data_IF_704870527232
#
_entry.id   IF_704870527232
#
_cell.length_a   1.000
_cell.length_b   1.000
_cell.length_c   1.000
_cell.angle_alpha   90.00
_cell.angle_beta   90.00
_cell.angle_gamma   90.00
#
_symmetry.space_group_name_H-M   'P 1'
#
loop_
_entity.id
_entity.type
_entity.pdbx_description
1 polymer ?
#
# COMPACT_ATOMS: atom_id res chain seq x y z
N UNK A 1 -21.36 -5.47 -8.04
CA UNK A 1 -22.07 -6.92 -7.46
C UNK A 1 -21.80 -8.38 -8.18
N UNK A 2 -22.06 -7.99 -9.56
CA UNK A 2 -22.03 -9.46 -10.35
C UNK A 2 -20.93 -9.72 -10.44
N UNK A 3 -19.46 -8.91 -10.90
CA UNK A 3 -18.37 -9.52 -11.14
C UNK A 3 -17.81 -10.17 -9.33
N UNK A 4 -17.89 -9.50 -8.27
CA UNK A 4 -17.78 -10.28 -7.03
C UNK A 4 -18.57 -11.84 -7.10
N UNK A 5 -19.82 -12.06 -7.37
CA UNK A 5 -20.52 -13.07 -7.56
C UNK A 5 -20.31 -14.20 -8.77
N UNK A 6 -19.63 -13.72 -9.60
CA UNK A 6 -18.71 -14.64 -10.77
C UNK A 6 -17.46 -14.73 -9.82
N UNK A 7 -16.83 -14.06 -9.73
CA UNK A 7 -15.62 -14.66 -8.87
C UNK A 7 -15.55 -15.66 -8.08
N UNK A 8 -17.02 -15.45 -6.94
CA UNK A 8 -16.82 -16.59 -6.08
C UNK A 8 -17.08 -17.76 -6.35
N UNK A 9 -17.93 -18.12 -7.54
CA UNK A 9 -18.85 -19.07 -8.05
C UNK A 9 -17.20 -20.09 -8.82
N UNK A 10 -16.28 -19.17 -9.63
CA UNK A 10 -14.97 -19.42 -9.94
C UNK A 10 -14.39 -20.30 -9.09
N UNK A 11 -14.52 -19.69 -7.75
CA UNK A 11 -13.42 -20.32 -6.50
C UNK A 11 -14.38 -21.73 -6.23
N UNK A 12 -15.57 -21.68 -5.62
CA UNK A 12 -16.30 -22.51 -5.18
C UNK A 12 -16.40 -24.15 -6.18
N UNK A 13 -16.35 -23.68 -7.27
CA UNK A 13 -16.19 -24.64 -8.13
C UNK A 13 -15.01 -25.58 -8.75
N UNK A 14 -13.76 -25.15 -8.32
CA UNK A 14 -12.64 -26.22 -8.28
C UNK A 14 -12.31 -26.73 -6.80
N UNK A 15 -12.91 -28.20 -6.80
CA UNK A 15 -12.53 -28.94 -5.45
C UNK A 15 -11.23 -28.94 -5.35
N UNK A 16 -10.84 -28.41 -4.23
CA UNK A 16 -9.25 -28.42 -3.65
C UNK A 16 -9.20 -29.59 -3.38
N UNK A 17 -7.53 -30.00 -4.27
CA UNK A 17 -7.32 -31.36 -4.35
C UNK A 17 -6.46 -31.69 -2.88
N UNK A 18 -6.83 -32.47 -1.95
CA UNK A 18 -6.56 -32.72 -0.67
C UNK A 18 -5.59 -33.65 -0.76
N UNK A 19 -4.28 -32.97 -1.25
CA UNK A 19 -2.59 -33.67 -0.99
C UNK A 19 -1.79 -32.60 -0.08
N UNK A 20 -2.28 -32.45 1.46
CA UNK A 20 -0.38 -32.62 2.22
C UNK A 20 -0.68 -32.59 3.34
N UNK A 21 -0.71 -33.53 3.91
CA UNK A 21 -0.73 -34.15 5.12
C UNK A 21 0.10 -35.29 5.37
N UNK A 22 0.95 -35.39 5.31
CA UNK A 22 2.30 -36.46 5.20
C UNK A 22 3.92 -35.74 5.24
N UNK A 23 4.23 -34.59 5.70
CA UNK A 23 5.66 -34.93 6.07
C UNK A 23 5.82 -34.98 7.52
N UNK A 24 6.37 -36.44 7.93
CA UNK A 24 7.40 -36.78 8.75
C UNK A 24 7.67 -36.30 9.98
N UNK A 25 7.12 -36.80 11.24
CA UNK A 25 7.89 -36.66 12.44
C UNK A 25 9.20 -38.03 12.16
N UNK A 26 10.44 -37.73 11.97
CA UNK A 26 11.59 -38.66 11.67
C UNK A 26 12.88 -37.52 12.00
N UNK A 27 12.79 -37.82 13.51
CA UNK A 27 14.09 -37.29 14.05
C UNK A 27 15.03 -38.65 14.13
N UNK A 28 15.43 -38.91 13.66
CA UNK A 28 17.13 -39.72 13.64
C UNK A 28 18.33 -39.38 13.63
N UNK A 29 18.91 -39.39 14.91
CA UNK A 29 20.36 -39.53 15.09
C UNK A 29 21.25 -40.31 14.56
N UNK A 30 21.73 -39.51 12.96
CA UNK A 30 22.85 -40.37 12.48
C UNK A 30 24.06 -39.69 12.29
N UNK A 31 24.61 -40.25 13.52
CA UNK A 31 26.27 -39.67 13.94
C UNK A 31 26.92 -41.01 13.13
N UNK A 32 26.91 -40.69 11.50
CA UNK A 32 28.29 -40.59 10.75
C UNK A 32 29.15 -40.51 10.17
N UNK A 33 30.36 -40.60 10.50
CA UNK A 33 31.36 -39.41 9.94
C UNK A 33 31.23 -39.55 8.13
N UNK A 34 30.89 -38.69 7.63
CA UNK A 34 30.73 -38.62 6.21
C UNK A 34 31.96 -38.75 5.44
N UNK A 35 32.37 -39.85 4.61
CA UNK A 35 33.62 -39.94 3.70
C UNK A 35 33.61 -38.32 3.12
N UNK A 36 35.25 -37.79 2.96
CA UNK A 36 35.39 -36.93 2.06
C UNK A 36 35.13 -36.92 0.64
N UNK A 37 34.00 -36.63 0.05
CA UNK A 37 33.93 -36.27 -1.54
C UNK A 37 33.87 -35.25 -1.53
N UNK A 38 34.39 -34.25 -1.33
CA UNK A 38 34.11 -32.30 -1.25
C UNK A 38 33.66 -31.60 -3.18
N UNK A 39 33.82 -32.51 -3.88
CA UNK A 39 33.50 -32.12 -4.99
C UNK A 39 32.26 -32.30 -5.85
N UNK A 40 30.97 -33.35 -5.66
CA UNK A 40 30.64 -33.58 -6.91
C UNK A 40 28.77 -33.22 -6.63
N UNK A 41 28.87 -32.88 -4.99
CA UNK A 41 28.18 -32.26 -4.25
C UNK A 41 27.26 -30.44 -5.18
N UNK A 42 28.75 -29.44 -5.15
CA UNK A 42 28.22 -28.27 -5.06
C UNK A 42 28.03 -28.08 -6.83
N UNK A 43 27.96 -29.20 -8.09
CA UNK A 43 27.33 -29.11 -9.32
C UNK A 43 26.31 -28.59 -9.77
N UNK A 44 25.85 -30.44 -8.64
CA UNK A 44 24.13 -30.40 -8.56
C UNK A 44 22.92 -29.16 -8.06
N UNK A 45 23.68 -28.67 -6.80
CA UNK A 45 23.11 -27.56 -6.13
C UNK A 45 23.29 -26.41 -7.04
N UNK A 46 24.78 -26.15 -7.39
CA UNK A 46 24.50 -24.79 -8.05
C UNK A 46 23.78 -25.01 -9.69
N UNK A 47 23.37 -25.82 -10.45
CA UNK A 47 22.17 -26.54 -11.59
C UNK A 47 21.28 -26.36 -11.09
N UNK A 48 20.72 -26.86 -9.94
CA UNK A 48 19.25 -26.78 -9.18
C UNK A 48 19.07 -25.22 -9.16
N UNK A 49 20.10 -24.46 -8.08
CA UNK A 49 19.50 -23.12 -8.25
C UNK A 49 19.05 -22.37 -9.52
N UNK A 50 20.38 -22.44 -10.77
CA UNK A 50 19.96 -21.31 -11.58
C UNK A 50 19.04 -22.20 -12.18
N UNK A 51 18.44 -23.38 -12.40
CA UNK A 51 17.00 -23.51 -13.28
C UNK A 51 15.97 -22.99 -12.23
N UNK A 52 15.85 -22.99 -11.14
CA UNK A 52 15.01 -22.07 -9.96
C UNK A 52 14.82 -20.93 -10.31
N UNK A 53 15.66 -20.15 -10.39
CA UNK A 53 15.91 -18.70 -11.05
C UNK A 53 15.23 -18.22 -12.24
N UNK A 54 15.51 -19.30 -13.11
CA UNK A 54 15.20 -19.08 -14.53
C UNK A 54 13.56 -18.94 -14.80
N UNK A 55 13.38 -19.97 -14.17
CA UNK A 55 11.89 -20.48 -13.67
C UNK A 55 11.10 -19.30 -12.86
N UNK A 56 11.40 -19.00 -12.19
CA UNK A 56 10.92 -17.63 -11.15
C UNK A 56 11.06 -16.37 -12.11
N UNK A 57 11.62 -16.29 -12.90
CA UNK A 57 11.71 -15.08 -14.00
C UNK A 57 10.60 -15.26 -14.94
N UNK A 58 10.61 -16.70 -15.54
CA UNK A 58 9.93 -16.59 -16.49
C UNK A 58 8.39 -16.28 -15.97
N UNK A 59 8.18 -17.36 -14.84
CA UNK A 59 6.87 -16.39 -14.16
C UNK A 59 6.43 -15.37 -14.18
N UNK A 60 7.27 -14.77 -13.49
CA UNK A 60 7.26 -13.31 -13.19
C UNK A 60 6.92 -12.39 -14.75
N UNK A 61 7.63 -12.85 -16.03
CA UNK A 61 7.43 -12.33 -16.67
C UNK A 61 5.89 -13.07 -17.89
N UNK A 62 5.56 -13.86 -17.26
CA UNK A 62 4.23 -14.40 -17.82
C UNK A 62 3.14 -13.75 -17.39
N UNK A 63 3.16 -13.38 -15.86
CA UNK A 63 2.29 -12.77 -14.93
C UNK A 63 2.11 -11.80 -15.28
N UNK A 64 3.12 -10.82 -15.39
CA UNK A 64 3.25 -9.30 -16.08
C UNK A 64 2.50 -9.02 -17.33
N UNK A 65 3.04 -9.56 -18.21
CA UNK A 65 2.59 -9.87 -19.36
C UNK A 65 0.95 -9.58 -19.53
N UNK A 66 0.26 -11.42 -19.14
CA UNK A 66 -0.96 -11.55 -19.06
C UNK A 66 -2.05 -10.30 -18.14
N UNK A 67 -1.02 -9.73 -16.85
CA UNK A 67 -2.30 -9.26 -16.11
C UNK A 67 -2.43 -7.61 -17.03
N UNK A 68 -1.08 -7.20 -17.57
CA UNK A 68 -0.90 -6.20 -18.04
C UNK A 68 -2.13 -5.88 -19.76
N UNK A 69 -2.52 -7.23 -20.05
CA UNK A 69 -3.26 -7.29 -21.30
C UNK A 69 -4.49 -7.58 -20.59
N UNK A 70 -4.94 -7.87 -19.61
CA UNK A 70 -6.09 -7.90 -19.17
C UNK A 70 -6.55 -6.97 -18.60
N UNK A 71 -5.84 -6.35 -17.52
CA UNK A 71 -6.19 -5.21 -17.32
C UNK A 71 -6.35 -4.04 -18.24
N UNK A 72 -5.91 -4.34 -19.29
CA UNK A 72 -6.13 -3.04 -20.31
C UNK A 72 -7.03 -3.29 -21.01
N UNK A 73 -7.50 -4.13 -21.65
CA UNK A 73 -8.92 -4.47 -22.11
C UNK A 73 -9.79 -4.73 -21.40
N UNK A 74 -9.85 -4.86 -20.25
CA UNK A 74 -10.92 -4.47 -19.33
C UNK A 74 -11.35 -2.96 -18.93
N UNK A 75 -10.02 -1.77 -19.24
CA UNK A 75 -10.21 -1.00 -18.98
C UNK A 75 -10.91 -0.11 -20.48
N UNK A 76 -10.47 -0.64 -21.30
CA UNK A 76 -10.69 -0.03 -22.50
C UNK A 76 -12.61 -0.70 -22.57
N UNK A 77 -12.58 -2.06 -22.40
CA UNK A 77 -14.11 -2.55 -21.97
C UNK A 77 -15.15 -1.47 -21.38
N UNK A 78 -15.00 -1.19 -20.20
CA UNK A 78 -15.64 -0.95 -18.95
C UNK A 78 -15.54 0.84 -18.65
N UNK A 79 -14.70 1.22 -19.20
CA UNK A 79 -14.20 2.90 -18.66
C UNK A 79 -13.72 3.97 -20.02
N UNK A 80 -13.11 2.89 -21.07
CA UNK A 80 -12.73 3.88 -22.34
C UNK A 80 -11.13 3.47 -22.62
N UNK A 81 -11.60 4.25 -24.56
CA UNK A 81 -10.23 4.20 -24.86
C UNK A 81 -8.64 5.16 -23.91
N UNK A 82 -8.96 6.08 -23.33
CA UNK A 82 -8.18 6.85 -22.78
C UNK A 82 -7.69 6.20 -21.93
N UNK A 83 -8.01 5.83 -20.45
CA UNK A 83 -7.53 5.15 -19.32
C UNK A 83 -6.96 3.82 -20.22
N UNK A 84 -7.22 2.98 -21.06
CA UNK A 84 -6.77 1.71 -21.29
C UNK A 84 -5.32 2.26 -22.04
N UNK A 85 -5.31 2.90 -22.61
CA UNK A 85 -4.20 3.89 -23.75
C UNK A 85 -3.14 4.06 -23.12
N UNK A 86 -3.60 4.79 -21.64
CA UNK A 86 -2.54 5.19 -20.71
C UNK A 86 -1.81 4.10 -20.38
N UNK A 87 -2.74 3.36 -19.36
CA UNK A 87 -2.39 1.62 -18.50
C UNK A 87 -1.94 0.77 -19.66
N UNK A 88 -1.75 0.67 -20.82
CA UNK A 88 -0.91 0.02 -21.50
C UNK A 88 0.31 0.79 -22.22
N UNK A 89 0.34 1.96 -22.61
CA UNK A 89 1.70 2.34 -23.17
C UNK A 89 2.53 2.74 -21.83
N UNK A 90 2.12 3.14 -20.57
CA UNK A 90 2.71 2.94 -19.82
C UNK A 90 3.80 1.74 -19.21
N UNK A 91 2.62 0.57 -19.35
CA UNK A 91 3.24 -0.74 -19.22
C UNK A 91 4.56 -1.46 -19.70
N UNK A 92 3.74 -1.33 -21.03
CA UNK A 92 5.04 -1.31 -22.74
C UNK A 92 6.22 -0.75 -22.42
N UNK A 93 6.35 0.54 -21.71
CA UNK A 93 7.60 1.26 -21.40
C UNK A 93 7.72 0.80 -20.47
N UNK A 94 7.38 0.38 -19.37
CA UNK A 94 7.67 -0.09 -17.88
C UNK A 94 8.57 -1.61 -18.16
N UNK A 95 7.80 -2.62 -18.99
CA UNK A 95 8.35 -3.84 -19.36
C UNK A 95 9.70 -3.86 -20.33
N UNK A 96 10.11 -2.73 -21.58
CA UNK A 96 10.93 -2.37 -22.11
C UNK A 96 12.02 -2.40 -21.31
N UNK A 97 11.70 -0.90 -20.27
CA UNK A 97 12.74 -1.20 -19.18
C UNK A 97 13.16 -1.87 -18.55
N UNK A 98 12.47 -2.49 -17.99
CA UNK A 98 12.81 -4.15 -17.46
C UNK A 98 13.22 -4.79 -17.79
N UNK A 99 12.70 -5.42 -18.93
CA UNK A 99 13.60 -5.84 -19.74
C UNK A 99 14.94 -5.54 -19.86
N UNK A 100 15.24 -4.87 -20.39
CA UNK A 100 16.36 -4.24 -21.11
C UNK A 100 17.32 -3.76 -19.97
N UNK A 101 17.16 -3.36 -19.14
CA UNK A 101 18.12 -3.15 -17.55
C UNK A 101 17.83 -3.83 -16.22
N UNK A 102 16.70 -4.31 -16.01
CA UNK A 102 16.82 -5.01 -14.39
C UNK A 102 16.32 -6.28 -14.10
N UNK A 103 15.76 -7.00 -15.25
CA UNK A 103 15.53 -8.04 -15.94
C UNK A 103 16.28 -9.43 -15.32
N UNK A 104 17.53 -9.14 -15.91
CA UNK A 104 19.37 -9.99 -15.72
C UNK A 104 19.49 -9.58 -14.01
N UNK A 105 20.10 -8.11 -14.28
CA UNK A 105 20.78 -7.65 -12.63
C UNK A 105 19.75 -7.35 -12.19
N UNK A 106 19.40 -7.12 -10.52
CA UNK A 106 18.69 -6.49 -9.61
C UNK A 106 19.20 -5.24 -9.61
N UNK A 107 18.85 -4.21 -9.36
CA UNK A 107 19.54 -2.81 -8.65
C UNK A 107 19.22 -2.98 -7.65
N UNK A 108 20.26 -1.95 -6.97
CA UNK A 108 20.22 -1.84 -5.64
C UNK A 108 18.71 -1.34 -4.79
N UNK A 109 18.12 -2.22 -3.99
CA UNK A 109 17.15 -1.91 -3.42
C UNK A 109 17.42 -0.94 -1.95
N UNK A 110 18.25 -0.81 -1.38
CA UNK A 110 18.27 0.43 -0.19
C UNK A 110 18.34 1.84 -0.95
N UNK A 111 18.35 2.18 -2.14
CA UNK A 111 18.32 3.20 -2.48
C UNK A 111 17.02 3.60 -3.68
N UNK A 112 16.51 2.48 -4.13
CA UNK A 112 15.34 2.47 -5.18
C UNK A 112 14.36 2.30 -4.37
N UNK A 113 14.04 1.66 -3.13
CA UNK A 113 12.41 1.51 -2.66
C UNK A 113 12.02 2.76 -1.63
N UNK A 114 13.06 3.63 -1.04
CA UNK A 114 12.94 4.69 -0.51
C UNK A 114 11.77 6.06 -1.66
N UNK A 115 12.38 5.98 -2.96
CA UNK A 115 11.71 6.98 -3.38
C UNK A 115 10.81 6.42 -4.43
N UNK A 116 10.67 4.96 -4.21
CA UNK A 116 9.41 4.41 -5.10
C UNK A 116 8.41 4.89 -3.94
N UNK A 117 9.00 4.58 -2.74
CA UNK A 117 7.53 4.89 -1.46
C UNK A 117 7.80 6.33 -1.55
N UNK A 118 8.53 7.51 -1.86
CA UNK A 118 8.37 8.58 -1.70
C UNK A 118 7.51 9.25 -3.12
N UNK A 119 7.55 8.42 -4.02
CA UNK A 119 6.93 8.98 -4.91
C UNK A 119 5.32 7.94 -5.17
N UNK A 120 4.67 7.33 -4.60
CA UNK A 120 3.31 7.20 -3.70
C UNK A 120 3.03 8.67 -2.97
N UNK A 121 3.96 8.90 -2.23
CA UNK A 121 3.01 9.64 -1.12
C UNK A 121 3.05 11.25 -2.03
N UNK A 122 4.05 11.49 -2.49
CA UNK A 122 3.75 12.43 -3.62
C UNK A 122 2.89 12.47 -4.49
N UNK A 123 2.37 11.47 -5.02
CA UNK A 123 1.29 10.82 -6.53
C UNK A 123 -0.54 11.12 -5.44
N UNK A 124 -0.16 10.69 -4.35
CA UNK A 124 -1.49 10.51 -3.30
C UNK A 124 -1.74 12.15 -2.92
N UNK A 125 -0.64 13.34 -2.59
CA UNK A 125 -0.44 14.23 -2.15
C UNK A 125 -0.91 15.13 -3.20
N UNK A 126 -0.54 15.00 -4.48
CA UNK A 126 -0.65 15.69 -5.84
C UNK A 126 -2.44 15.46 -5.94
N UNK A 127 -3.01 13.95 -6.29
CA UNK A 127 -4.37 13.61 -6.15
C UNK A 127 -4.97 14.33 -4.80
N UNK A 128 -4.61 14.72 -3.73
CA UNK A 128 -5.86 15.60 -2.68
C UNK A 128 -5.68 16.91 -3.26
N UNK A 129 -4.51 17.47 -3.62
CA UNK A 129 -4.36 18.65 -5.01
C UNK A 129 -5.75 19.22 -5.64
N UNK A 130 -6.12 17.26 -6.80
CA UNK A 130 -6.63 17.82 -7.82
C UNK A 130 -7.87 17.08 -6.92
N UNK A 131 -8.78 16.87 -5.74
CA UNK A 131 -9.29 17.02 -5.64
C UNK A 131 -10.13 17.93 -5.42
N UNK A 132 -9.51 18.86 -4.27
CA UNK A 132 -9.97 20.00 -4.19
C UNK A 132 -9.83 21.03 -5.07
N UNK A 133 -9.52 21.04 -6.38
CA UNK A 133 -9.53 21.66 -7.59
C UNK A 133 -10.36 21.26 -8.70
N UNK A 134 -11.30 19.94 -8.02
CA UNK A 134 -12.55 19.38 -8.94
C UNK A 134 -11.65 18.53 -10.39
N UNK A 135 -10.59 18.19 -9.59
CA UNK A 135 -10.07 17.90 -11.42
C UNK A 135 -11.05 16.58 -12.09
N UNK A 136 -11.84 15.94 -11.66
CA UNK A 136 -12.80 15.06 -11.85
C UNK A 136 -13.50 15.91 -12.91
N UNK A 137 -14.17 16.98 -12.53
CA UNK A 137 -15.12 18.19 -13.40
C UNK A 137 -14.09 18.38 -14.57
N UNK A 138 -12.68 18.95 -14.02
CA UNK A 138 -12.12 19.33 -15.26
C UNK A 138 -12.18 18.04 -16.75
N UNK A 139 -11.46 16.68 -15.93
CA UNK A 139 -11.34 16.01 -16.99
C UNK A 139 -12.71 15.43 -17.95
N UNK A 140 -13.61 15.43 -16.71
CA UNK A 140 -15.18 15.09 -18.02
C UNK A 140 -15.27 16.32 -18.65
N UNK A 141 -15.24 17.12 -18.56
CA UNK A 141 -15.62 18.61 -19.48
C UNK A 141 -14.62 18.66 -20.67
N UNK A 142 -13.11 18.28 -20.59
CA UNK A 142 -12.12 18.23 -21.77
C UNK A 142 -11.88 16.80 -22.13
N UNK A 143 -11.79 16.08 -21.33
CA UNK A 143 -11.83 14.68 -22.20
C UNK A 143 -12.64 13.85 -22.49
N UNK A 144 -14.18 14.06 -22.05
CA UNK A 144 -15.49 13.42 -21.93
C UNK A 144 -15.04 11.87 -23.56
N UNK A 145 -14.85 12.14 -24.70
CA UNK A 145 -14.04 11.53 -25.88
C UNK A 145 -13.38 10.27 -25.24
N UNK A 146 -12.69 10.06 -24.12
CA UNK A 146 -11.65 9.26 -23.92
C UNK A 146 -12.73 8.19 -23.12
N UNK A 147 -13.74 7.98 -22.77
CA UNK A 147 -14.85 7.52 -21.86
C UNK A 147 -15.80 6.80 -22.77
N UNK A 148 -16.04 5.71 -22.63
CA UNK A 148 -17.39 5.02 -23.18
C UNK A 148 -18.66 5.62 -22.88
N UNK A 149 -19.54 5.61 -23.63
CA UNK A 149 -21.16 6.39 -23.24
C UNK A 149 -21.42 5.97 -22.28
N UNK A 150 -21.35 4.69 -22.02
CA UNK A 150 -21.77 3.98 -20.66
C UNK A 150 -21.47 4.34 -19.42
N UNK A 151 -20.04 5.35 -19.73
CA UNK A 151 -19.14 4.91 -18.47
C UNK A 151 -19.37 6.85 -17.97
N UNK A 152 -19.97 7.47 -16.98
CA UNK A 152 -19.82 8.27 -16.23
C UNK A 152 -19.21 8.85 -15.39
N UNK A 153 -17.94 9.69 -15.85
CA UNK A 153 -16.26 10.16 -14.80
C UNK A 153 -17.33 11.10 -13.87
N UNK A 154 -17.76 10.37 -12.45
CA UNK A 154 -18.07 11.56 -11.19
C UNK A 154 -16.52 11.16 -10.23
N UNK A 155 -16.67 11.91 -9.52
CA UNK A 155 -15.97 12.15 -8.64
C UNK A 155 -15.55 10.62 -7.93
N UNK A 156 -16.44 9.63 -7.23
CA UNK A 156 -16.50 8.36 -6.76
C UNK A 156 -15.64 7.67 -8.25
N UNK A 157 -16.29 7.51 -9.30
CA UNK A 157 -15.35 7.07 -10.26
C UNK A 157 -14.15 7.50 -10.97
N UNK A 158 -13.36 8.55 -10.72
CA UNK A 158 -12.49 9.59 -10.70
C UNK A 158 -11.17 8.62 -9.45
N UNK A 159 -11.97 8.98 -8.13
CA UNK A 159 -11.04 8.28 -7.38
C UNK A 159 -10.77 6.79 -7.26
N UNK A 160 -11.82 6.09 -8.16
CA UNK A 160 -11.39 4.70 -7.90
C UNK A 160 -10.60 4.16 -9.07
N UNK A 161 -10.80 4.19 -10.22
CA UNK A 161 -10.05 4.48 -11.29
C UNK A 161 -8.69 5.32 -11.79
N UNK A 162 -8.83 6.33 -11.07
CA UNK A 162 -7.52 7.19 -11.18
C UNK A 162 -6.95 7.68 -10.05
N UNK A 163 -7.19 7.15 -9.36
CA UNK A 163 -6.43 7.48 -7.51
C UNK A 163 -6.39 5.64 -7.01
N UNK A 164 -7.40 5.22 -6.12
CA UNK A 164 -7.33 4.45 -5.73
C UNK A 164 -6.59 2.88 -6.63
N UNK A 165 -7.27 2.56 -7.52
CA UNK A 165 -6.52 1.43 -8.60
C UNK A 165 -4.87 1.73 -8.69
N UNK A 166 -4.59 2.81 -9.28
CA UNK A 166 -3.13 3.06 -9.34
C UNK A 166 -2.42 2.95 -8.64
N UNK A 167 -2.63 3.86 -7.07
CA UNK A 167 -1.78 3.70 -5.95
C UNK A 167 -1.81 2.51 -5.42
N UNK A 168 -2.90 1.73 -5.13
CA UNK A 168 -2.58 0.57 -4.73
C UNK A 168 -1.90 -0.27 -5.28
N UNK A 169 -1.95 -0.24 -6.33
CA UNK A 169 -0.81 -1.11 -7.67
C UNK A 169 0.74 -0.34 -7.16
N UNK A 170 0.17 0.57 -7.16
CA UNK A 170 1.81 0.99 -6.58
C UNK A 170 2.61 0.80 -5.28
N UNK A 171 1.43 0.41 -4.30
CA UNK A 171 1.78 -0.03 -3.05
C UNK A 171 2.09 -1.89 -3.28
N UNK A 172 1.34 -2.52 -3.80
CA UNK A 172 1.72 -4.05 -4.32
C UNK A 172 2.99 -3.81 -4.81
N UNK A 173 3.49 -2.91 -5.92
CA UNK A 173 4.80 -2.84 -6.16
C UNK A 173 5.95 -2.71 -5.66
N UNK A 174 5.35 -1.76 -4.16
CA UNK A 174 6.41 -1.57 -3.25
C UNK A 174 6.45 -2.80 -2.26
N UNK A 175 5.41 -4.23 -2.34
CA UNK A 175 5.62 -4.47 -1.45
C UNK A 175 6.43 -5.87 -2.43
N UNK A 176 6.50 -6.20 -3.64
CA UNK A 176 7.38 -7.11 -4.29
C UNK A 176 8.52 -6.72 -4.19
N UNK A 177 9.26 -5.17 -4.43
CA UNK A 177 9.87 -4.50 -4.65
C UNK A 177 10.87 -4.35 -3.59
N UNK A 178 9.97 -4.43 -2.21
CA UNK A 178 11.13 -4.77 -0.81
C UNK A 178 11.05 -5.74 -0.48
N UNK A 179 10.55 -7.28 -1.46
CA UNK A 179 10.89 -8.26 -1.07
C UNK A 179 12.31 -8.99 -1.80
N UNK A 180 12.46 -7.88 -3.02
CA UNK A 180 13.60 -8.34 -3.81
C UNK A 180 12.84 -8.94 -4.98
N UNK A 181 11.12 -9.22 -5.50
CA UNK A 181 11.18 -9.98 -6.43
C UNK A 181 11.36 -9.72 -7.41
N UNK A 182 11.27 -10.47 -8.89
CA UNK A 182 12.00 -9.90 -10.06
C UNK A 182 10.54 -8.62 -10.41
N UNK A 183 9.58 -9.34 -10.22
CA UNK A 183 8.54 -8.62 -10.66
C UNK A 183 7.83 -7.27 -10.21
N UNK A 184 8.87 -6.77 -8.70
CA UNK A 184 9.12 -5.70 -8.21
C UNK A 184 9.72 -4.66 -9.05
N UNK A 185 10.46 -5.00 -10.14
CA UNK A 185 11.16 -4.33 -10.56
C UNK A 185 10.69 -3.84 -11.89
N UNK A 186 9.92 -4.59 -12.04
CA UNK A 186 8.65 -4.15 -13.36
C UNK A 186 8.06 -3.28 -12.85
N UNK A 187 6.89 -3.45 -11.47
CA UNK A 187 6.86 -2.38 -10.62
C UNK A 187 7.03 -1.25 -10.28
N UNK A 188 8.51 -0.98 -10.23
CA UNK A 188 9.39 0.24 -10.04
C UNK A 188 9.28 0.90 -11.39
N UNK A 189 9.76 0.16 -12.37
CA UNK A 189 9.35 0.84 -13.99
C UNK A 189 8.45 1.39 -14.43
N UNK A 190 7.16 0.45 -13.54
CA UNK A 190 6.00 1.06 -14.45
C UNK A 190 5.45 2.54 -13.48
N UNK A 191 5.78 2.31 -12.24
CA UNK A 191 5.45 3.34 -11.16
C UNK A 191 6.15 4.76 -11.38
N UNK A 192 7.37 4.54 -11.68
CA UNK A 192 8.37 5.51 -11.81
C UNK A 192 7.78 6.14 -13.25
N UNK A 193 7.77 5.61 -14.11
CA UNK A 193 6.87 6.53 -15.53
C UNK A 193 5.93 6.61 -15.11
N UNK A 194 4.77 6.34 -14.45
CA UNK A 194 3.58 6.60 -14.04
C UNK A 194 3.60 7.84 -13.96
N UNK A 195 4.16 8.04 -12.52
CA UNK A 195 4.57 9.35 -11.65
C UNK A 195 5.06 10.22 -12.76
N UNK A 196 5.69 10.31 -13.87
CA UNK A 196 6.80 11.15 -14.62
C UNK A 196 5.39 11.57 -15.68
N UNK A 197 4.71 10.87 -16.01
CA UNK A 197 3.40 11.29 -16.59
C UNK A 197 2.42 12.11 -16.27
N UNK A 198 2.02 11.85 -14.81
CA UNK A 198 1.26 12.38 -13.99
C UNK A 198 1.30 13.66 -13.54
N UNK A 199 3.00 13.40 -13.50
CA UNK A 199 3.73 15.08 -13.48
C UNK A 199 3.61 15.72 -14.39
N UNK A 200 4.04 15.26 -15.59
CA UNK A 200 3.81 16.25 -17.09
C UNK A 200 2.52 16.74 -17.15
N UNK A 201 1.41 16.26 -17.04
CA UNK A 201 0.35 15.84 -17.33
C UNK A 201 -0.06 17.34 -16.59
N UNK A 202 -0.07 17.10 -15.17
CA UNK A 202 -0.23 18.17 -14.32
C UNK A 202 0.82 19.56 -14.26
N UNK A 203 2.18 19.51 -14.95
CA UNK A 203 2.55 20.52 -15.24
C UNK A 203 2.17 21.52 -16.91
N UNK A 204 1.25 20.65 -17.92
CA UNK A 204 0.93 20.66 -18.69
C UNK A 204 -0.61 21.35 -18.46
N UNK A 205 -1.52 20.82 -17.40
CA UNK A 205 -2.60 21.34 -17.02
C UNK A 205 -2.34 23.38 -16.29
N UNK A 206 -1.31 23.01 -15.23
CA UNK A 206 -0.91 24.45 -14.58
C UNK A 206 -0.54 25.39 -15.22
N UNK A 207 0.33 25.14 -16.21
CA UNK A 207 0.67 25.93 -17.31
C UNK A 207 0.36 26.47 -18.59
N UNK A 208 -0.67 25.37 -19.15
CA UNK A 208 -1.39 25.74 -20.47
C UNK A 208 -3.05 25.82 -20.41
N UNK A 209 -3.90 25.85 -19.28
CA UNK A 209 -5.20 25.38 -18.99
C UNK A 209 -5.93 26.90 -18.10
N UNK A 210 -5.74 28.28 -18.25
CA UNK A 210 -5.58 28.85 -17.16
C UNK A 210 -7.38 29.29 -16.94
N UNK A 211 -8.50 29.05 -17.89
CA UNK A 211 -9.37 29.61 -17.60
C UNK A 211 -10.29 28.70 -16.94
N UNK A 212 -9.88 27.30 -16.89
CA UNK A 212 -10.76 26.19 -16.85
C UNK A 212 -10.49 25.27 -15.88
N UNK A 213 -9.69 25.50 -15.77
CA UNK A 213 -9.40 24.65 -14.10
C UNK A 213 -8.97 25.59 -13.03
N UNK A 214 -9.31 25.30 -11.77
CA UNK A 214 -9.53 25.72 -10.55
C UNK A 214 -8.31 25.58 -9.65
N UNK A 215 -7.11 26.86 -10.25
CA UNK A 215 -5.40 26.28 -9.88
C UNK A 215 -5.32 26.76 -8.22
N UNK A 216 -4.92 25.28 -8.07
CA UNK A 216 -4.41 25.52 -6.37
C UNK A 216 -2.54 25.75 -6.87
N UNK A 217 -2.60 27.14 -7.65
CA UNK A 217 -1.59 26.86 -8.59
C UNK A 217 0.07 26.74 -7.97
N UNK A 218 0.37 26.95 -6.85
CA UNK A 218 2.18 26.68 -6.58
C UNK A 218 1.99 25.44 -5.57
N UNK A 219 0.77 24.70 -5.45
CA UNK A 219 0.86 23.43 -4.52
C UNK A 219 1.21 22.41 -5.28
N UNK A 220 0.18 22.54 -6.54
CA UNK A 220 -0.39 21.65 -7.74
C UNK A 220 1.21 21.71 -8.05
N UNK A 221 1.44 22.68 -9.00
CA UNK A 221 2.93 22.83 -9.53
C UNK A 221 4.26 22.34 -8.67
N UNK A 222 4.04 22.74 -7.98
CA UNK A 222 5.71 22.36 -6.36
C UNK A 222 5.39 20.88 -6.50
N UNK A 223 4.43 19.94 -6.35
CA UNK A 223 4.47 18.80 -6.07
C UNK A 223 4.50 18.16 -7.48
N UNK A 224 4.08 18.63 -8.64
CA UNK A 224 4.14 17.98 -10.16
C UNK A 224 5.77 18.14 -10.32
N UNK A 225 6.56 19.14 -9.85
CA UNK A 225 8.20 19.39 -10.16
C UNK A 225 8.91 18.00 -9.48
N UNK A 226 8.45 18.22 -8.25
CA UNK A 226 8.80 17.02 -7.63
C UNK A 226 8.47 15.67 -7.34
N UNK A 227 7.32 15.33 -8.19
CA UNK A 227 7.06 14.14 -8.58
C UNK A 227 7.87 13.95 -9.59
N UNK A 228 8.19 14.79 -10.89
CA UNK A 228 8.84 14.36 -11.89
C UNK A 228 10.58 14.32 -11.16
N UNK A 229 10.97 14.92 -10.34
CA UNK A 229 12.43 14.77 -10.06
C UNK A 229 12.68 13.43 -9.52
N UNK A 230 11.79 12.99 -8.36
CA UNK A 230 11.94 11.64 -7.97
C UNK A 230 11.65 10.66 -8.64
N UNK A 231 10.90 10.64 -9.56
CA UNK A 231 10.33 9.46 -10.58
C UNK A 231 11.84 9.71 -12.11
N UNK A 232 12.25 10.59 -12.42
CA UNK A 232 13.57 10.58 -13.38
C UNK A 232 14.28 10.15 -12.58
N UNK A 233 15.01 10.36 -11.17
CA UNK A 233 15.89 10.06 -10.25
C UNK A 233 15.95 8.59 -9.66
N UNK A 234 14.51 7.73 -9.61
CA UNK A 234 14.16 6.81 -9.80
C UNK A 234 14.74 5.71 -11.09
N UNK A 235 14.12 6.36 -12.15
CA UNK A 235 14.15 5.61 -13.43
C UNK A 235 15.98 5.70 -13.83
N UNK A 236 16.61 6.51 -13.40
CA UNK A 236 18.26 6.36 -13.70
C UNK A 236 18.78 5.47 -12.36
N UNK A 237 18.39 5.41 -11.63
CA UNK A 237 18.58 4.21 -10.60
C UNK A 237 17.91 2.93 -11.10
N UNK A 238 17.34 2.95 -11.80
CA UNK A 238 17.04 1.30 -12.14
C UNK A 238 17.91 1.00 -13.62
N UNK A 239 18.03 1.86 -14.23
CA UNK A 239 19.21 1.62 -15.71
C UNK A 239 20.74 1.70 -15.02
N UNK A 240 21.49 2.05 -13.62
CA UNK A 240 22.77 1.84 -13.28
C UNK A 240 22.50 0.55 -13.11
N UNK A 241 23.64 -0.18 -13.29
CA UNK A 241 24.47 -1.58 -12.92
C UNK A 241 24.52 -1.31 -11.78
N UNK A 242 24.26 -2.78 -10.66
CA UNK A 242 24.20 -3.18 -9.23
C UNK A 242 25.19 -2.66 -8.80
N UNK A 243 25.20 -1.76 -8.25
CA UNK A 243 26.22 -1.14 -6.87
C UNK A 243 26.63 -1.70 -6.21
N UNK A 244 27.22 -1.69 -4.96
CA UNK A 244 27.61 -2.30 -3.97
C UNK A 244 26.07 -1.80 -2.75
N UNK A 245 26.11 -2.54 -2.21
CA UNK A 245 24.68 -2.77 -1.50
C UNK A 245 25.44 -1.92 -0.19
N UNK A 246 25.19 -0.84 -0.44
CA UNK A 246 24.89 0.12 0.92
C UNK A 246 24.02 -0.61 1.90
N UNK A 247 24.58 -0.85 3.17
CA UNK A 247 23.75 -1.69 4.57
C UNK A 247 23.07 -0.04 5.07
N UNK A 248 21.51 -0.75 5.60
CA UNK A 248 21.17 0.48 5.74
C UNK A 248 21.65 0.51 7.36
N UNK A 249 22.26 1.43 7.63
CA UNK A 249 23.26 2.56 8.55
C UNK A 249 22.59 1.77 9.89
N UNK A 250 23.43 1.38 11.22
CA UNK A 250 23.46 1.03 12.12
C UNK A 250 22.01 2.06 13.22
N UNK A 251 21.43 0.85 13.52
CA UNK A 251 20.60 1.60 14.39
C UNK A 251 21.31 2.39 16.01
N UNK A 252 20.93 3.09 16.17
CA UNK A 252 20.99 3.66 17.54
C UNK A 252 19.81 4.05 18.54
N UNK A 253 19.79 3.29 19.59
CA UNK A 253 18.85 3.43 20.59
C UNK A 253 18.43 4.53 20.92
N UNK A 254 17.17 4.82 21.16
CA UNK A 254 16.27 6.07 21.53
C UNK A 254 16.80 6.62 22.88
N UNK A 255 17.22 7.64 23.47
CA UNK A 255 17.86 7.98 24.51
C UNK A 255 16.13 8.12 25.63
N UNK A 256 16.02 8.18 26.87
CA UNK A 256 15.05 8.84 27.36
C UNK A 256 14.13 9.66 27.11
N UNK A 257 14.99 10.50 26.98
CA UNK A 257 14.24 11.85 26.86
C UNK A 257 13.69 12.25 25.51
N UNK A 258 15.01 11.77 24.55
CA UNK A 258 14.31 11.21 22.74
C UNK A 258 13.05 10.61 22.59
N UNK A 259 12.74 9.55 23.75
CA UNK A 259 11.20 9.12 23.75
C UNK A 259 10.34 9.66 24.34
N UNK A 260 10.62 10.81 25.26
CA UNK A 260 9.61 11.30 26.01
C UNK A 260 9.35 12.43 25.04
N UNK A 261 10.20 13.66 24.56
CA UNK A 261 9.54 14.29 23.51
C UNK A 261 9.37 13.93 22.17
N UNK A 262 8.93 12.59 21.60
CA UNK A 262 8.58 12.15 20.34
C UNK A 262 7.14 11.65 21.05
N UNK A 263 7.21 11.04 22.02
CA UNK A 263 5.99 11.12 22.79
C UNK A 263 4.82 12.30 22.90
N UNK A 264 5.31 13.05 23.21
CA UNK A 264 4.64 14.45 23.78
C UNK A 264 3.90 14.85 22.52
N UNK A 265 5.09 15.07 21.36
CA UNK A 265 4.79 15.45 19.94
C UNK A 265 3.92 14.36 19.24
N UNK A 266 3.68 13.11 19.59
CA UNK A 266 2.44 12.19 19.21
C UNK A 266 1.01 12.53 19.84
N UNK A 267 1.42 12.33 21.00
CA UNK A 267 0.18 12.63 22.22
C UNK A 267 -0.39 14.17 21.17
N UNK A 268 0.28 15.20 21.36
CA UNK A 268 -0.06 16.70 20.41
C UNK A 268 -0.81 16.44 18.88
N UNK A 269 -0.06 14.95 18.50
CA UNK A 269 -0.75 14.96 16.90
C UNK A 269 -2.05 14.41 17.09
N UNK A 270 -1.83 13.63 17.78
CA UNK A 270 -3.22 12.31 18.19
C UNK A 270 -4.61 13.31 18.79
N UNK A 271 -4.06 14.21 19.56
CA UNK A 271 -5.00 15.47 20.07
C UNK A 271 -5.66 16.69 18.93
N UNK A 272 -4.56 16.98 17.83
CA UNK A 272 -5.18 17.87 16.95
C UNK A 272 -6.07 16.83 15.96
N UNK A 273 -5.32 15.75 15.92
CA UNK A 273 -6.50 14.77 15.10
C UNK A 273 -7.81 14.62 15.48
N UNK A 274 -7.67 14.29 16.80
CA UNK A 274 -8.80 13.92 17.21
C UNK A 274 -10.07 14.80 17.70
N UNK A 275 -9.70 16.21 17.75
CA UNK A 275 -10.35 17.54 17.54
C UNK A 275 -10.96 17.76 16.13
N UNK A 276 -10.12 17.36 15.31
CA UNK A 276 -10.46 17.52 14.12
C UNK A 276 -11.58 16.23 13.49
N UNK A 277 -11.50 15.26 13.62
CA UNK A 277 -12.59 14.30 13.33
C UNK A 277 -13.65 14.31 14.43
N UNK A 278 -13.43 14.57 15.78
CA UNK A 278 -14.88 14.85 16.43
C UNK A 278 -15.67 15.82 15.96
N UNK A 279 -14.92 17.26 15.52
CA UNK A 279 -15.94 17.92 14.24
C UNK A 279 -16.30 17.88 13.38
N UNK A 280 -15.73 16.90 12.54
CA UNK A 280 -16.33 16.38 11.64
C UNK A 280 -17.55 15.17 11.21
N UNK A 281 -16.74 14.31 12.13
CA UNK A 281 -17.25 12.77 11.92
C UNK A 281 -18.19 12.17 13.64
N UNK A 282 -17.79 13.08 14.93
CA UNK A 282 -18.28 12.57 15.60
C UNK A 282 -17.60 11.62 16.54
N UNK A 283 -18.28 11.24 18.07
CA UNK A 283 -17.55 10.53 18.88
C UNK A 283 -16.88 8.87 18.48
N UNK A 284 -17.86 8.44 17.20
CA UNK A 284 -18.03 7.12 17.56
C UNK A 284 -16.58 7.06 16.21
N UNK A 285 -15.95 7.19 15.27
CA UNK A 285 -14.72 7.67 14.60
C UNK A 285 -13.63 7.90 15.51
N UNK A 286 -14.44 8.82 16.04
CA UNK A 286 -12.99 9.43 17.25
C UNK A 286 -12.38 8.12 17.80
N UNK A 287 -13.42 7.45 18.64
CA UNK A 287 -13.11 6.30 19.47
C UNK A 287 -12.34 5.28 18.87
N UNK A 288 -12.83 4.98 17.86
CA UNK A 288 -12.02 3.54 16.64
C UNK A 288 -10.95 4.22 16.05
N UNK A 289 -10.71 5.34 15.63
CA UNK A 289 -9.07 6.01 15.11
C UNK A 289 -8.73 6.14 16.20
N UNK A 290 -8.68 7.32 17.19
CA UNK A 290 -8.36 7.89 18.28
C UNK A 290 -7.98 6.96 19.05
N UNK A 291 -8.63 5.92 19.46
CA UNK A 291 -8.54 4.73 20.57
C UNK A 291 -7.11 4.25 19.93
N UNK A 292 -7.31 3.41 17.95
CA UNK A 292 -6.20 3.12 17.47
C UNK A 292 -4.98 3.45 17.88
N UNK A 293 -4.74 5.17 17.69
CA UNK A 293 -3.75 5.67 18.16
C UNK A 293 -2.98 5.51 19.33
N UNK A 294 -4.01 5.67 19.55
CA UNK A 294 -3.22 5.39 21.09
C UNK A 294 -2.44 4.17 21.66
N UNK A 295 -3.23 3.26 21.01
CA UNK A 295 -2.97 1.43 21.24
C UNK A 295 -1.40 1.43 20.51
N UNK A 296 -1.41 2.08 19.32
CA UNK A 296 -0.24 2.21 18.59
C UNK A 296 0.77 3.00 19.25
N UNK A 297 0.57 4.25 19.88
CA UNK A 297 1.88 3.87 20.53
C UNK A 297 1.90 3.83 22.07
N UNK A 298 1.00 3.01 22.67
CA UNK A 298 1.60 2.22 23.82
C UNK A 298 2.21 0.78 23.55
N UNK A 299 1.92 0.74 22.10
CA UNK A 299 2.68 -0.89 21.30
C UNK A 299 4.24 -0.38 20.89
N UNK A 300 4.05 1.25 20.59
CA UNK A 300 5.58 1.41 20.12
C UNK A 300 6.75 1.83 21.40
N UNK A 301 5.68 2.47 22.35
CA UNK A 301 6.95 2.84 23.49
C UNK A 301 7.01 1.43 24.31
N UNK A 302 6.09 0.29 24.36
CA UNK A 302 6.67 -0.97 24.49
C UNK A 302 7.53 -2.06 23.97
N UNK A 303 7.89 -1.88 22.63
CA UNK A 303 8.34 -2.28 21.62
C UNK A 303 9.42 -1.53 21.00
N UNK A 304 8.71 -0.94 19.64
CA UNK A 304 10.08 -0.32 18.74
C UNK A 304 10.69 0.99 19.08
N UNK A 305 10.20 1.94 20.30
CA UNK A 305 11.13 2.89 20.51
C UNK A 305 12.58 1.89 21.15
N UNK A 306 12.74 1.19 21.45
CA UNK A 306 13.73 0.63 22.27
C UNK A 306 14.48 -0.29 20.77
N UNK A 307 13.46 -0.80 20.10
CA UNK A 307 14.16 -1.90 18.93
C UNK A 307 13.19 -1.47 17.91
N UNK A 308 13.85 -0.74 16.76
CA UNK A 308 13.12 -0.13 15.72
C UNK A 308 12.75 -1.70 14.91
N UNK A 309 11.51 -1.40 14.56
CA UNK A 309 11.38 -2.72 13.18
C UNK A 309 12.74 -2.84 12.15
N UNK A 310 12.89 -3.98 11.85
CA UNK A 310 13.46 -4.58 10.51
C UNK A 310 12.82 -4.41 9.38
N UNK A 311 13.28 -3.13 8.71
CA UNK A 311 12.76 -2.69 7.65
C UNK A 311 12.45 -3.77 6.32
N UNK A 312 13.31 -4.33 6.37
CA UNK A 312 13.09 -5.77 5.35
C UNK A 312 12.36 -6.82 5.18
N UNK A 313 11.96 -6.74 6.97
CA UNK A 313 10.73 -7.79 7.18
C UNK A 313 9.38 -6.89 7.21
N UNK A 314 9.44 -5.59 7.93
CA UNK A 314 8.06 -4.95 8.34
C UNK A 314 7.60 -3.89 7.22
N UNK A 315 8.40 -3.28 6.06
CA UNK A 315 8.31 -2.86 5.15
C UNK A 315 7.37 -3.35 3.92
N UNK A 316 7.96 -4.55 3.38
CA UNK A 316 6.97 -5.19 2.74
C UNK A 316 5.61 -5.54 3.52
N UNK A 317 5.17 -6.33 4.38
CA UNK A 317 4.23 -6.19 4.79
C UNK A 317 2.81 -5.23 5.20
N UNK A 318 3.68 -3.98 5.86
CA UNK A 318 3.08 -2.80 5.78
C UNK A 318 2.76 -2.26 4.59
N UNK A 319 3.08 -1.95 3.25
CA UNK A 319 2.91 -1.75 2.33
C UNK A 319 1.77 -2.72 1.58
N UNK A 320 1.88 -4.04 1.52
CA UNK A 320 1.03 -5.13 1.39
C UNK A 320 -0.45 -4.57 2.11
N UNK A 321 -0.17 -4.11 3.79
CA UNK A 321 -1.42 -3.80 4.46
C UNK A 321 -2.00 -2.14 3.76
N UNK A 322 -0.72 -1.04 3.61
CA UNK A 322 -1.74 -0.29 3.06
C UNK A 322 -2.22 -0.70 1.52
N UNK A 323 -1.73 -1.36 0.23
CA UNK A 323 -2.56 -1.70 0.12
C UNK A 323 -3.95 -2.26 -0.26
N UNK A 324 -4.14 -3.14 0.39
CA UNK A 324 -5.24 -3.59 0.85
C UNK A 324 -6.27 -2.92 1.52
N UNK A 325 -6.01 -1.85 2.84
CA UNK A 325 -6.64 -0.61 3.31
C UNK A 325 -6.89 0.22 2.02
N UNK A 326 -6.29 0.19 0.79
CA UNK A 326 -6.74 1.28 0.28
C UNK A 326 -7.59 1.11 -0.57
N UNK A 327 -7.75 -0.22 -0.94
CA UNK A 327 -8.80 -1.10 -1.60
C UNK A 327 -9.97 -1.25 -0.69
N UNK A 328 -9.80 -1.14 0.37
CA UNK A 328 -10.75 -1.05 1.50
C UNK A 328 -11.84 0.52 1.39
N UNK A 329 -11.02 1.35 2.07
CA UNK A 329 -11.18 2.38 1.69
C UNK A 329 -12.10 3.14 0.02
N UNK A 330 -11.57 2.29 -1.18
CA UNK A 330 -11.86 2.36 -2.21
C UNK A 330 -13.41 1.80 -2.29
N UNK A 331 -13.61 0.59 -1.40
CA UNK A 331 -14.86 -0.02 -1.84
C UNK A 331 -16.14 1.18 -0.47
N UNK A 332 -15.34 1.67 0.29
CA UNK A 332 -15.83 2.58 1.05
C UNK A 332 -16.99 4.03 0.91
N UNK A 333 -15.74 4.43 -0.31
CA UNK A 333 -15.84 5.48 -1.02
C UNK A 333 -17.31 5.49 -2.27
N UNK A 334 -17.51 3.82 -2.64
CA UNK A 334 -18.42 3.47 -3.49
C UNK A 334 -19.77 2.93 -2.81
N UNK A 335 -19.57 2.85 -1.69
CA UNK A 335 -20.52 2.29 -0.67
C UNK A 335 -21.05 3.51 0.09
N UNK A 336 -20.68 4.89 0.24
CA UNK A 336 -21.18 6.02 1.26
C UNK A 336 -21.30 5.55 2.41
N UNK A 337 -19.91 4.95 3.22
CA UNK A 337 -19.27 4.68 4.80
C UNK A 337 -19.72 5.48 5.45
N UNK A 338 -19.34 6.85 4.92
CA UNK A 338 -19.81 8.30 5.82
C UNK A 338 -21.07 8.09 6.04
N UNK A 339 -21.95 7.92 5.24
CA UNK A 339 -23.74 7.99 5.43
C UNK A 339 -24.25 6.63 6.35
N UNK A 340 -23.40 5.72 5.88
CA UNK A 340 -23.86 4.97 6.92
C UNK A 340 -23.73 4.59 8.59
N UNK A 341 -22.08 5.33 8.68
CA UNK A 341 -21.70 6.43 10.22
C UNK A 341 -23.05 7.23 10.50
N UNK A 342 -22.82 8.21 9.78
CA UNK A 342 -23.95 9.31 9.65
C UNK A 342 -25.59 8.55 10.43
N UNK A 343 -26.31 7.71 9.68
CA UNK A 343 -27.28 7.38 10.05
C UNK A 343 -27.37 5.75 11.85
N UNK A 344 -26.27 5.88 11.64
CA UNK A 344 -25.62 4.92 13.20
C UNK A 344 -25.60 5.57 14.50
N UNK A 345 -24.65 6.90 14.31
CA UNK A 345 -24.36 7.85 14.98
C UNK A 345 -25.88 9.40 15.33
N UNK A 346 -26.18 9.65 14.13
CA UNK A 346 -26.77 10.74 14.32
C UNK A 346 -26.41 12.29 14.22
N UNK A 347 -24.79 11.93 13.60
CA UNK A 347 -24.36 13.28 13.41
C UNK A 347 -23.88 12.96 11.82
N UNK A 348 -24.35 13.74 11.06
CA UNK A 348 -23.85 14.16 9.63
C UNK A 348 -22.54 14.02 9.58
N UNK A 349 -22.19 13.37 8.57
CA UNK A 349 -20.61 13.47 7.85
C UNK A 349 -20.72 13.32 6.39
N UNK A 350 -20.54 14.44 5.49
CA UNK A 350 -20.72 14.98 4.82
C UNK A 350 -19.51 13.82 3.46
N UNK A 351 -19.78 13.52 2.20
CA UNK A 351 -18.76 12.96 1.38
C UNK A 351 -17.80 13.52 1.31
N UNK A 352 -17.81 14.96 1.22
CA UNK A 352 -16.52 15.90 1.11
C UNK A 352 -15.54 15.87 2.22
N UNK A 353 -16.22 15.93 3.49
CA UNK A 353 -14.87 15.95 4.20
C UNK A 353 -14.51 14.35 5.03
N UNK A 354 -15.48 13.31 4.56
CA UNK A 354 -15.33 12.26 4.83
C UNK A 354 -13.79 11.77 3.72
N UNK A 355 -13.71 12.42 2.11
CA UNK A 355 -12.96 12.24 1.07
C UNK A 355 -11.85 12.75 1.64
N UNK A 356 -12.09 14.00 1.85
CA UNK A 356 -10.77 15.01 2.02
C UNK A 356 -9.64 14.16 2.92
N UNK A 357 -10.37 13.92 4.45
CA UNK A 357 -9.59 13.46 5.49
C UNK A 357 -8.92 12.04 5.07
N UNK A 358 -10.37 11.49 5.00
CA UNK A 358 -9.79 9.77 4.68
C UNK A 358 -9.38 9.24 3.35
N UNK A 359 -9.58 9.89 2.27
CA UNK A 359 -9.33 9.33 1.17
C UNK A 359 -7.87 9.57 0.67
N UNK A 360 -7.90 10.88 0.87
CA UNK A 360 -7.04 11.81 0.45
C UNK A 360 -5.77 11.96 1.63
N UNK A 361 -6.02 12.43 2.62
CA UNK A 361 -5.25 13.28 3.49
C UNK A 361 -4.74 12.07 4.25
N UNK A 362 -4.77 10.95 4.72
CA UNK A 362 -4.63 10.86 5.89
C UNK A 362 -3.83 9.43 5.07
N UNK A 363 -4.19 8.79 4.28
CA UNK A 363 -3.21 7.76 3.48
C UNK A 363 -1.36 8.72 3.06
N UNK A 364 -1.81 9.81 2.84
CA UNK A 364 -0.09 10.94 2.52
C UNK A 364 0.60 10.71 3.96
N UNK A 365 -0.19 10.29 4.69
CA UNK A 365 1.05 10.00 6.22
C UNK A 365 0.59 8.81 6.47
N UNK A 366 0.17 7.80 6.07
CA UNK A 366 0.14 6.26 6.41
C UNK A 366 0.92 6.03 5.32
N UNK A 367 1.16 6.29 3.91
CA UNK A 367 2.08 5.95 3.15
C UNK A 367 3.62 6.67 3.36
N UNK A 368 3.83 7.82 3.88
CA UNK A 368 4.87 7.84 4.39
C UNK A 368 5.35 7.71 5.93
N UNK A 369 4.69 6.86 6.38
CA UNK A 369 4.92 5.63 7.43
C UNK A 369 5.96 4.92 7.12
N UNK A 370 5.34 4.08 6.13
CA UNK A 370 6.56 3.19 5.22
C UNK A 370 7.89 4.24 4.76
N UNK A 371 8.21 5.01 3.96
CA UNK A 371 8.99 5.80 3.93
C UNK A 371 10.02 5.73 5.33
N UNK A 372 9.48 6.06 6.15
CA UNK A 372 10.28 6.73 7.68
C UNK A 372 10.37 5.61 8.44
N UNK A 373 9.56 4.05 8.00
CA UNK A 373 9.70 2.88 8.53
C UNK A 373 11.00 2.42 7.96
N UNK A 374 11.36 2.54 6.63
CA UNK A 374 12.67 2.25 5.75
C UNK A 374 14.00 2.79 6.41
N UNK A 375 13.32 4.13 6.84
CA UNK A 375 14.90 4.90 7.32
C UNK A 375 15.08 4.41 9.05
N UNK A 376 14.22 3.51 9.42
CA UNK A 376 13.93 3.29 10.62
C UNK A 376 13.63 4.28 11.78
N UNK A 377 12.75 5.30 11.19
CA UNK A 377 12.70 6.71 12.16
C UNK A 377 11.46 6.07 13.07
N UNK A 378 11.24 6.98 13.93
CA UNK A 378 10.20 7.16 14.83
C UNK A 378 9.35 7.21 14.77
N UNK A 379 8.53 8.10 13.57
CA UNK A 379 7.40 8.20 13.29
C UNK A 379 6.89 7.11 12.40
N UNK A 380 7.60 6.61 11.71
CA UNK A 380 7.26 5.07 10.70
C UNK A 380 6.99 4.16 11.79
N UNK A 381 7.81 3.89 12.48
CA UNK A 381 7.35 2.94 13.84
C UNK A 381 6.31 3.12 14.89
N UNK A 382 5.85 4.25 14.97
CA UNK A 382 4.27 4.90 15.85
C UNK A 382 3.35 4.19 14.49
N UNK A 383 3.66 5.31 13.18
CA UNK A 383 2.66 4.92 12.40
C UNK A 383 2.09 3.15 12.21
N UNK A 384 3.53 2.35 12.06
CA UNK A 384 3.05 0.71 11.92
C UNK A 384 1.95 0.46 13.19
N UNK A 385 2.68 0.69 14.17
CA UNK A 385 1.67 0.51 15.08
C UNK A 385 0.21 0.71 15.55
N UNK A 386 -0.03 2.17 15.05
CA UNK A 386 -1.33 2.94 14.81
C UNK A 386 -2.18 1.87 14.03
N UNK A 387 -1.33 1.50 12.66
CA UNK A 387 -2.34 0.56 11.84
C UNK A 387 -1.96 -0.94 11.65
N UNK A 388 -1.34 -1.45 12.71
CA UNK A 388 -1.29 -2.43 13.18
C UNK A 388 -2.75 -2.81 14.49
N UNK A 389 -2.86 -1.67 15.05
CA UNK A 389 -4.08 -1.85 16.34
C UNK A 389 -5.17 -1.26 15.37
N UNK A 390 -5.37 -0.49 14.49
CA UNK A 390 -6.42 -0.10 13.62
C UNK A 390 -7.17 -1.00 12.63
N UNK A 391 -6.07 -1.69 12.16
CA UNK A 391 -6.64 -3.01 11.51
C UNK A 391 -7.08 -4.20 12.52
N UNK A 392 -6.45 -4.20 13.39
CA UNK A 392 -6.88 -5.63 14.22
C UNK A 392 -7.76 -5.13 15.19
N UNK A 393 -8.16 -3.95 15.75
CA UNK A 393 -9.48 -3.60 16.51
C UNK A 393 -10.36 -3.05 16.06
N UNK A 394 -9.98 -1.46 15.09
CA UNK A 394 -11.25 -1.59 14.42
C UNK A 394 -11.94 -1.68 13.28
N UNK A 395 -11.09 -2.73 12.56
CA UNK A 395 -11.71 -2.99 11.28
C UNK A 395 -12.76 -4.25 11.44
N UNK A 396 -12.93 -5.10 12.36
CA UNK A 396 -14.22 -5.92 12.79
C UNK A 396 -15.12 -4.93 13.66
N UNK A 397 -15.34 -3.62 13.59
CA UNK A 397 -16.79 -2.82 13.54
C UNK A 397 -16.99 -2.85 12.25
N UNK A 398 -16.75 -3.23 11.17
CA UNK A 398 -17.46 -3.04 10.09
C UNK A 398 -18.26 -4.78 9.97
N UNK A 399 -17.97 -5.51 10.37
CA UNK A 399 -18.46 -6.41 10.77
C UNK A 399 -19.37 -7.08 12.13
N UNK A 400 -18.66 -6.06 13.02
CA UNK A 400 -19.50 -6.69 14.50
C UNK A 400 -20.59 -5.20 14.84
N UNK A 401 -20.14 -4.45 15.21
CA UNK A 401 -20.29 -3.50 15.78
C UNK A 401 -21.29 -2.10 14.68
N UNK A 402 -20.97 -1.87 14.10
CA UNK A 402 -21.86 -1.08 12.98
C UNK A 402 -22.88 -1.80 12.30
N UNK A 403 -23.10 -3.49 11.97
CA UNK A 403 -24.19 -3.59 11.54
C UNK A 403 -25.17 -4.15 12.41
N UNK A 404 -24.62 -4.36 13.79
CA UNK A 404 -25.12 -4.87 15.06
C UNK A 404 -26.24 -3.78 15.41
N UNK A 405 -25.23 -1.97 15.58
CA UNK A 405 -25.64 -1.15 16.24
C UNK A 405 -27.05 -0.42 15.00
N UNK A 406 -26.75 -0.80 13.55
CA UNK A 406 -28.15 -0.39 12.77
C UNK A 406 -29.35 -1.08 13.01
N UNK A 407 -28.85 -2.74 13.68
CA UNK A 407 -29.97 -4.21 13.25
C UNK A 407 -30.65 -3.33 14.46
N UNK A 408 -29.92 -2.88 15.87
CA UNK A 408 -30.49 -2.48 16.94
C UNK A 408 -31.76 -1.08 17.04
N UNK A 409 -30.83 -0.40 16.14
CA UNK A 409 -31.45 1.21 15.98
C UNK A 409 -32.77 1.31 14.84
N UNK A 410 -32.41 0.22 13.68
CA UNK A 410 -33.13 0.68 12.97
C UNK A 410 -34.91 -0.30 12.59
N UNK A 411 -34.10 -1.56 13.86
CA UNK A 411 -35.18 -2.14 14.07
C UNK A 411 -35.12 -3.61 13.12
N UNK A 412 -34.26 -3.14 11.76
CA UNK A 412 -34.13 -4.20 10.93
C UNK A 412 -33.02 -5.24 10.82
N UNK A 413 -32.73 -6.27 10.11
CA UNK A 413 -31.69 -7.90 10.01
C UNK A 413 -30.73 -6.96 9.76
N UNK A 414 -29.61 -8.13 10.63
CA UNK A 414 -28.47 -7.98 10.03
C UNK A 414 -28.32 -7.96 8.12
N UNK A 415 -27.56 -6.54 8.11
CA UNK A 415 -27.29 -6.52 6.74
C UNK A 415 -25.91 -6.06 5.94
N UNK A 416 -25.72 -5.99 5.05
CA UNK A 416 -24.23 -5.74 4.32
C UNK A 416 -23.93 -3.95 5.35
N UNK A 417 -23.03 -3.85 5.98
CA UNK A 417 -22.36 -2.48 6.00
C UNK A 417 -21.21 -2.39 5.10
N UNK A 418 -21.08 -0.73 4.24
CA UNK A 418 -19.82 -0.27 4.05
C UNK A 418 -18.82 -0.99 4.07
N UNK A 419 -17.58 -1.34 3.77
CA UNK A 419 -16.40 -2.24 3.60
C UNK A 419 -16.53 -3.45 4.42
N UNK A 420 -17.91 -4.08 4.88
CA UNK A 420 -17.52 -5.27 5.76
C UNK A 420 -16.74 -6.63 5.35
N UNK A 421 -16.42 -6.58 4.00
CA UNK A 421 -15.61 -7.94 3.18
C UNK A 421 -14.46 -7.68 2.98
N UNK A 422 -13.88 -6.19 2.38
CA UNK A 422 -12.50 -5.87 2.44
C UNK A 422 -11.82 -5.41 3.32
N UNK A 423 -12.55 -4.99 4.64
CA UNK A 423 -11.90 -4.74 5.89
C UNK A 423 -11.40 -5.79 6.59
N UNK A 424 -11.17 -7.23 6.06
CA UNK A 424 -10.91 -8.56 6.69
C UNK A 424 -9.20 -8.24 5.74
N UNK A 425 -9.28 -8.00 4.63
CA UNK A 425 -7.95 -7.79 4.03
C UNK A 425 -6.66 -7.59 4.57
N UNK A 426 -6.90 -5.98 5.12
CA UNK A 426 -5.78 -5.34 5.66
C UNK A 426 -5.32 -5.93 7.10
N UNK A 427 -6.27 -6.79 7.96
CA UNK A 427 -5.94 -7.13 8.92
C UNK A 427 -5.15 -8.38 9.22
N UNK A 428 -4.88 -9.36 7.59
CA UNK A 428 -3.82 -10.53 7.82
C UNK A 428 -2.32 -9.94 7.52
N UNK A 429 -1.68 -8.74 6.96
CA UNK A 429 -0.48 -8.24 7.11
C UNK A 429 -0.51 -7.39 8.37
N UNK A 430 -1.60 -7.18 8.98
CA UNK A 430 -1.57 -6.53 10.45
C UNK A 430 -0.55 -7.10 11.39
N UNK A 431 -1.61 -8.47 11.98
CA UNK A 431 -1.33 -9.90 12.15
C UNK A 431 -0.01 -9.78 12.25
N UNK A 432 0.38 -10.52 10.89
CA UNK A 432 1.79 -11.00 10.28
C UNK A 432 2.65 -9.82 10.74
N UNK A 433 3.01 -8.89 11.01
CA UNK A 433 3.29 -7.85 11.29
C UNK A 433 3.59 -7.44 12.99
N UNK A 434 2.61 -7.78 13.40
CA UNK A 434 2.55 -7.92 15.25
C UNK A 434 3.36 -9.18 15.41
N UNK A 435 3.02 -9.75 15.18
CA UNK A 435 4.18 -11.36 14.83
C UNK A 435 5.13 -10.84 14.87
N UNK A 436 6.07 -10.55 13.90
CA UNK A 436 7.14 -10.30 13.89
C UNK A 436 7.76 -8.90 14.54
N UNK A 437 7.06 -8.28 15.35
CA UNK A 437 7.86 -7.28 16.31
C UNK A 437 7.57 -8.18 17.17
N UNK A 438 6.95 -9.07 17.62
CA UNK A 438 7.04 -9.60 19.07
C UNK A 438 7.77 -10.38 19.48
N UNK A 439 8.42 -11.22 18.31
CA UNK A 439 9.44 -12.54 17.72
C UNK A 439 10.50 -11.72 18.26
N UNK A 440 10.89 -10.84 17.72
CA UNK A 440 11.61 -10.05 17.15
C UNK A 440 12.21 -9.01 18.92
N UNK A 441 11.19 -8.67 19.48
CA UNK A 441 11.40 -7.95 20.38
C UNK A 441 11.73 -9.32 21.52
N UNK A 442 11.20 -10.33 21.45
CA UNK A 442 11.56 -11.48 22.40
C UNK A 442 12.83 -11.74 22.35
N UNK A 443 13.03 -11.92 21.35
CA UNK A 443 14.75 -12.50 21.01
C UNK A 443 15.89 -11.51 21.85
N UNK A 444 15.46 -10.33 21.35
CA UNK A 444 16.78 -9.38 22.01
C UNK A 444 16.34 -9.35 23.49
N UNK A 445 15.64 -9.23 23.95
CA UNK A 445 15.72 -9.88 25.88
C UNK A 445 15.55 -10.90 26.19
N UNK A 446 15.79 -12.12 25.34
CA UNK A 446 16.53 -13.16 25.94
C UNK A 446 18.02 -12.93 25.82
N UNK A 447 18.48 -12.20 24.51
CA UNK A 447 19.60 -11.94 24.49
C UNK A 447 20.51 -10.90 25.79
N UNK A 448 19.52 -10.12 25.80
CA UNK A 448 20.26 -9.18 26.91
C UNK A 448 20.51 -9.74 28.29
N UNK A 449 19.20 -10.82 28.18
CA UNK A 449 19.50 -11.62 29.91
C UNK A 449 20.18 -12.28 30.14
N UNK A 450 21.02 -13.10 29.04
CA UNK A 450 21.92 -14.25 29.08
C UNK A 450 23.32 -13.56 28.94
N UNK A 451 23.38 -12.29 29.09
CA UNK A 451 24.91 -11.49 29.47
C UNK A 451 24.86 -10.96 30.46
#
# INVERSE_FOLDING_TARGET
>A
MRIVQTAYQLFTSRGIPKRCSEISSGVMESNRPFPHGKGEVTIYERKRGISNMENARLTSLLTVVSSTITLSVILFITIGSGIAIEYGLISLLALIGWLKFSYKSTPSQTNTVPKYILGIVLIVALNTVRYTADFSQFIYLNYNQWFTESFTLNHTQWFVWMVCLPVSLLLFGGYYLSKRQTVGYFFAWWGFIYITIESLLQLQIELGNYSSYNHVYYLGLILAMLLFNISVSGILKLIKPKGEEQKIEDYQPLTKKQKNLWSLLLVTFVMVYAVTLYTQAGPLPVGVIVGSMMGGMIGWRKTTSNIPADPYKLVPLYLLLQALFYIHVGEEVLTHFNRGIASISGLPWSDVEFDYVITFLGPIFWVFGAYSLWKRQVFGNFILWFMIVGMILGEPTHLLVFPIVRMVKEGIGYEYFSGMYTALFPMIPAILGLIIILKDHKKHKKAINNV
#
